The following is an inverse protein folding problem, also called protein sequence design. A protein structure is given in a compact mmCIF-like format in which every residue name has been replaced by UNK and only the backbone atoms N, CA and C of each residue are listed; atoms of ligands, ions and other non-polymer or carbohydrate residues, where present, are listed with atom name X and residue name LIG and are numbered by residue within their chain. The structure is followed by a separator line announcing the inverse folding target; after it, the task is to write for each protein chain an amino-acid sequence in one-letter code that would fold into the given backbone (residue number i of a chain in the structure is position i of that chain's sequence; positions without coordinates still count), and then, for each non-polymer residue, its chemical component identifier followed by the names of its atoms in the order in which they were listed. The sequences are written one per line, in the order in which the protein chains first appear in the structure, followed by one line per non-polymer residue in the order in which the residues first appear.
data_IF_291090484390
#
_entry.id   IF_291090484390
#
_cell.length_a   1.000
_cell.length_b   1.000
_cell.length_c   1.000
_cell.angle_alpha   90.00
_cell.angle_beta   90.00
_cell.angle_gamma   90.00
#
_symmetry.space_group_name_H-M   'P 1'
#
loop_
_entity.id
_entity.type
_entity.pdbx_description
1 polymer ?
#
# COMPACT_ATOMS: atom_id res chain seq x y z
N UNK A 1 50.13 20.17 17.20
CA UNK A 1 49.50 18.84 17.80
C UNK A 1 47.87 19.33 17.74
N UNK A 2 47.66 20.63 18.79
CA UNK A 2 46.45 20.92 19.01
C UNK A 2 45.32 21.04 18.14
N UNK A 3 45.68 21.61 17.03
CA UNK A 3 44.94 22.26 15.94
C UNK A 3 45.03 21.16 14.79
N UNK A 4 45.44 19.88 14.87
CA UNK A 4 45.23 18.56 13.95
C UNK A 4 44.31 18.19 14.62
N UNK A 5 44.11 17.85 15.72
CA UNK A 5 42.94 17.47 16.87
C UNK A 5 41.76 18.01 16.98
N UNK A 6 41.23 19.31 16.40
CA UNK A 6 40.34 20.06 16.43
C UNK A 6 39.63 19.66 14.76
N UNK A 7 40.53 19.72 14.05
CA UNK A 7 40.03 19.66 12.38
C UNK A 7 39.73 18.33 12.63
N UNK A 8 40.33 17.43 13.11
CA UNK A 8 39.58 16.09 13.31
C UNK A 8 38.48 16.02 14.03
N UNK A 9 38.59 16.42 15.25
CA UNK A 9 37.25 16.41 15.93
C UNK A 9 36.09 17.37 15.39
N UNK A 10 36.45 18.35 14.40
CA UNK A 10 34.95 19.17 13.78
C UNK A 10 34.78 18.20 12.45
N UNK A 11 35.58 17.54 11.70
CA UNK A 11 35.27 16.56 10.48
C UNK A 11 34.84 15.34 11.34
N UNK A 12 34.75 14.68 12.21
CA UNK A 12 33.85 13.36 12.51
C UNK A 12 32.54 14.17 13.10
N UNK A 13 32.44 15.39 13.92
CA UNK A 13 31.08 15.86 13.82
C UNK A 13 30.20 16.03 12.51
N UNK A 14 30.85 17.20 11.84
CA UNK A 14 30.09 17.07 10.75
C UNK A 14 29.81 15.68 9.72
N UNK A 15 30.51 14.82 10.14
CA UNK A 15 30.27 13.56 9.14
C UNK A 15 29.27 12.77 10.44
N UNK A 16 29.07 12.92 11.21
CA UNK A 16 27.91 12.60 12.16
C UNK A 16 26.53 13.51 12.29
N UNK A 17 26.79 14.55 11.83
CA UNK A 17 25.72 15.52 11.55
C UNK A 17 24.97 15.24 9.86
N UNK A 18 26.00 14.84 9.24
CA UNK A 18 25.67 14.31 7.37
C UNK A 18 24.65 13.07 8.03
N UNK A 19 24.97 11.83 8.71
CA UNK A 19 24.07 10.72 8.64
C UNK A 19 23.08 11.04 9.64
N UNK A 20 23.15 11.74 10.70
CA UNK A 20 21.91 11.93 11.55
C UNK A 20 20.89 13.12 10.65
N UNK A 21 21.14 13.74 9.37
CA UNK A 21 20.55 14.49 8.86
C UNK A 21 19.58 13.40 8.07
N UNK A 22 20.23 12.44 7.05
CA UNK A 22 20.18 11.13 6.31
C UNK A 22 18.85 10.29 6.53
N UNK A 23 19.52 9.83 8.18
CA UNK A 23 17.85 9.24 8.21
C UNK A 23 16.94 9.74 8.58
N UNK A 24 16.49 11.40 9.16
CA UNK A 24 15.77 11.67 9.28
C UNK A 24 14.46 11.95 7.90
N UNK A 25 15.46 12.02 7.02
CA UNK A 25 14.20 12.04 5.74
C UNK A 25 14.10 11.14 5.53
N UNK A 26 14.18 9.58 5.98
CA UNK A 26 13.30 8.47 5.22
C UNK A 26 12.38 8.73 6.36
N UNK A 27 12.07 8.62 7.86
CA UNK A 27 11.08 8.51 8.24
C UNK A 27 9.87 9.84 8.42
N UNK A 28 10.04 10.37 7.44
CA UNK A 28 9.32 11.24 7.03
C UNK A 28 8.40 11.44 5.81
N UNK A 29 8.57 10.17 4.98
CA UNK A 29 7.87 9.69 3.89
C UNK A 29 6.87 8.76 4.26
N UNK A 30 7.05 8.56 5.75
CA UNK A 30 6.13 7.05 6.49
C UNK A 30 4.37 7.21 6.08
N UNK A 31 3.72 6.95 6.51
CA UNK A 31 2.31 7.38 6.40
C UNK A 31 1.33 6.17 7.06
N UNK A 32 1.67 5.52 7.57
CA UNK A 32 1.07 4.33 8.65
C UNK A 32 -0.91 4.49 8.77
N UNK A 33 -1.32 5.81 8.70
CA UNK A 33 -2.50 6.15 8.86
C UNK A 33 -3.37 6.74 7.37
N UNK A 34 -4.50 6.33 7.38
CA UNK A 34 -5.43 6.84 6.16
C UNK A 34 -6.52 7.88 6.99
N UNK A 35 -6.21 9.34 6.61
CA UNK A 35 -6.87 10.21 6.94
C UNK A 35 -8.46 10.26 6.90
N UNK A 36 -9.65 10.70 7.92
CA UNK A 36 -10.84 10.31 7.68
C UNK A 36 -11.24 10.69 6.35
N UNK A 37 -12.34 10.13 5.14
CA UNK A 37 -12.88 10.80 3.95
C UNK A 37 -13.88 9.81 4.33
N UNK A 38 -14.97 10.41 2.99
CA UNK A 38 -16.15 9.79 3.05
C UNK A 38 -16.17 8.52 1.62
N UNK A 39 -16.52 7.82 2.20
CA UNK A 39 -16.63 6.49 0.94
C UNK A 39 -18.12 6.62 0.22
N UNK A 40 -17.60 6.81 -0.95
CA UNK A 40 -18.89 7.22 -1.92
C UNK A 40 -18.47 6.26 -3.13
N UNK A 41 -19.68 5.23 -3.19
CA UNK A 41 -19.61 4.00 -4.48
C UNK A 41 -21.03 4.20 -5.11
N UNK A 42 -20.91 4.59 -6.35
CA UNK A 42 -22.11 4.63 -7.37
C UNK A 42 -22.85 2.43 -7.15
N UNK A 43 -23.80 2.66 -7.33
CA UNK A 43 -24.37 1.67 -7.16
C UNK A 43 -25.54 1.24 -8.57
N UNK A 44 -26.35 2.41 -8.78
CA UNK A 44 -26.94 2.86 -10.12
C UNK A 44 -26.42 4.34 -10.55
N UNK A 45 -27.78 4.60 -10.99
CA UNK A 45 -28.31 6.11 -11.47
C UNK A 45 -28.53 7.15 -10.64
N UNK A 46 -29.12 6.57 -9.51
CA UNK A 46 -30.10 7.23 -8.49
C UNK A 46 -29.16 6.79 -7.07
N UNK A 47 -28.63 5.89 -6.62
CA UNK A 47 -28.58 5.38 -5.53
C UNK A 47 -26.58 4.96 -5.77
N UNK A 48 -26.76 5.70 -3.92
CA UNK A 48 -24.86 5.64 -4.00
C UNK A 48 -24.80 4.91 -2.51
N UNK A 49 -23.96 4.41 -2.07
CA UNK A 49 -23.37 3.65 -0.76
C UNK A 49 -22.74 4.84 -0.40
N UNK A 50 -22.78 5.31 0.85
CA UNK A 50 -21.57 6.56 1.60
C UNK A 50 -21.79 5.75 2.89
N UNK A 51 -20.45 6.09 3.11
CA UNK A 51 -19.53 5.97 4.59
C UNK A 51 -19.10 7.05 5.14
N UNK A 52 -18.96 7.61 5.99
CA UNK A 52 -17.80 8.31 7.23
C UNK A 52 -16.75 7.02 7.38
N UNK A 53 -15.79 7.16 6.69
CA UNK A 53 -14.68 6.31 7.41
C UNK A 53 -13.79 7.42 8.05
N UNK A 54 -13.52 7.25 9.49
CA UNK A 54 -12.39 8.05 10.23
C UNK A 54 -11.50 7.44 9.75
N UNK A 55 -10.50 8.14 10.48
CA UNK A 55 -8.55 8.22 10.65
C UNK A 55 -8.69 6.72 11.00
N UNK A 56 -7.81 5.93 10.30
CA UNK A 56 -7.26 4.60 10.87
C UNK A 56 -5.98 3.92 10.50
N UNK A 57 -5.43 3.39 10.26
CA UNK A 57 -4.13 2.58 9.96
C UNK A 57 -4.75 2.14 8.64
N UNK A 58 -3.89 2.00 7.57
CA UNK A 58 -3.82 0.77 6.33
C UNK A 58 -3.38 -0.39 6.49
N UNK A 59 -2.61 -0.62 7.17
CA UNK A 59 -2.80 -2.16 7.86
C UNK A 59 -3.60 -2.24 9.20
N UNK A 60 -4.23 -3.15 9.27
CA UNK A 60 -5.40 -3.44 10.33
C UNK A 60 -4.74 -4.43 11.07
N UNK A 61 -3.80 -4.97 11.03
CA UNK A 61 -3.05 -6.28 12.00
C UNK A 61 -1.48 -6.00 11.09
N UNK A 62 -0.90 -6.74 11.40
CA UNK A 62 0.82 -7.04 10.64
C UNK A 62 0.27 -7.63 9.43
N UNK A 63 1.05 -7.03 8.38
CA UNK A 63 0.82 -7.41 6.47
C UNK A 63 -0.30 -7.78 6.41
N UNK A 64 -1.86 -7.49 7.06
CA UNK A 64 -3.08 -7.19 6.86
C UNK A 64 -3.50 -6.02 6.13
N UNK A 65 -3.48 -5.35 5.04
CA UNK A 65 -3.63 -4.52 3.82
C UNK A 65 -5.68 -4.56 4.26
N UNK A 66 -6.06 -3.31 4.42
CA UNK A 66 -6.94 -2.50 3.86
C UNK A 66 -7.19 -1.40 3.00
N UNK A 67 -8.16 -1.94 2.13
CA UNK A 67 -7.91 -0.60 0.83
C UNK A 67 -8.94 -0.45 0.53
N UNK A 68 -9.50 0.51 0.30
CA UNK A 68 -11.21 1.49 -0.32
C UNK A 68 -10.72 1.65 -1.64
N UNK A 69 -12.07 1.68 -2.28
CA UNK A 69 -12.01 2.19 -3.69
C UNK A 69 -11.41 3.86 -3.51
N UNK A 70 -11.22 4.28 -4.42
CA UNK A 70 -10.82 5.20 -4.58
C UNK A 70 -8.86 5.70 -4.36
N UNK A 71 -8.60 4.49 -3.67
CA UNK A 71 -6.86 4.76 -2.76
C UNK A 71 -6.23 3.76 -3.30
N UNK A 72 -5.25 4.93 -3.56
CA UNK A 72 -3.69 4.34 -4.45
C UNK A 72 -2.93 4.25 -3.01
N UNK A 73 -1.94 3.40 -2.83
CA UNK A 73 -1.37 2.89 -1.43
C UNK A 73 0.48 2.52 -2.29
N UNK A 74 1.33 3.18 -1.45
CA UNK A 74 2.97 2.96 -2.07
C UNK A 74 3.08 1.76 -0.74
N UNK A 75 3.29 0.78 -0.74
CA UNK A 75 3.87 -0.28 0.61
C UNK A 75 5.41 -0.56 0.41
N UNK A 76 6.42 0.22 0.74
CA UNK A 76 7.99 -0.20 1.11
C UNK A 76 7.98 -1.13 1.57
N UNK A 77 8.65 -2.31 1.17
CA UNK A 77 8.51 -3.68 1.72
C UNK A 77 10.23 -3.68 1.56
N UNK A 78 10.71 -4.29 3.14
CA UNK A 78 11.69 -5.15 3.07
C UNK A 78 12.00 -6.45 3.16
N UNK A 79 12.77 -7.18 2.08
CA UNK A 79 12.98 -8.58 1.73
C UNK A 79 14.51 -9.32 2.44
N UNK A 80 13.97 -9.90 3.39
CA UNK A 80 15.15 -10.52 3.98
C UNK A 80 14.79 -12.51 3.51
N UNK A 81 15.99 -13.00 3.16
CA UNK A 81 16.23 -14.53 2.61
C UNK A 81 14.94 -14.83 2.01
N UNK A 82 14.28 -14.22 0.89
CA UNK A 82 12.92 -14.56 0.02
C UNK A 82 11.74 -14.52 1.19
N UNK A 83 11.89 -14.19 2.19
CA UNK A 83 10.96 -13.51 3.08
C UNK A 83 10.54 -12.07 2.64
N UNK A 84 9.21 -11.69 2.89
CA UNK A 84 8.61 -10.00 3.20
C UNK A 84 9.47 -10.03 5.11
N UNK A 85 9.93 -9.27 5.26
CA UNK A 85 10.41 -9.14 6.36
C UNK A 85 9.61 -8.00 6.95
N UNK A 86 9.47 -6.76 6.49
CA UNK A 86 8.50 -5.67 6.77
C UNK A 86 7.95 -4.79 5.67
N UNK A 87 6.44 -3.95 6.30
CA UNK A 87 5.99 -3.61 5.15
C UNK A 87 5.43 -2.31 5.55
N UNK A 88 5.50 -0.85 4.72
CA UNK A 88 5.36 0.53 5.71
C UNK A 88 4.69 0.93 4.46
N UNK A 89 3.38 1.70 5.05
CA UNK A 89 2.89 2.36 3.63
C UNK A 89 3.76 4.00 3.69
N UNK A 90 3.63 4.17 2.67
CA UNK A 90 4.28 5.48 2.19
C UNK A 90 3.55 6.41 1.56
N UNK A 91 4.13 7.76 2.02
CA UNK A 91 3.40 8.89 1.12
C UNK A 91 4.18 9.06 -0.45
N UNK A 92 5.02 8.57 -0.85
CA UNK A 92 5.71 9.32 -2.40
C UNK A 92 6.35 7.91 -2.23
N UNK A 93 6.89 7.09 -3.36
CA UNK A 93 7.29 5.79 -4.18
C UNK A 93 9.01 7.03 -4.55
N UNK A 94 9.88 6.88 -3.35
CA UNK A 94 11.35 7.46 -3.47
C UNK A 94 11.88 6.10 -3.73
N UNK A 95 11.45 4.73 -3.56
CA UNK A 95 12.19 3.57 -3.18
C UNK A 95 11.64 2.62 -4.50
N UNK A 96 11.54 3.08 -5.89
CA UNK A 96 10.44 1.98 -6.86
C UNK A 96 10.75 0.74 -6.71
N UNK A 97 11.99 -0.16 -6.32
CA UNK A 97 12.41 -1.39 -7.00
C UNK A 97 12.17 -2.05 -5.46
N UNK A 98 11.47 -1.52 -4.54
CA UNK A 98 11.13 -2.40 -2.74
C UNK A 98 9.76 -1.70 -2.96
N UNK A 99 8.83 -1.27 -4.09
CA UNK A 99 7.87 -0.50 -3.45
C UNK A 99 6.26 -1.13 -4.36
N UNK A 100 5.63 -1.96 -3.64
CA UNK A 100 4.27 -2.32 -4.12
C UNK A 100 3.90 -1.39 -4.08
N UNK A 101 2.67 -1.24 -5.84
CA UNK A 101 1.82 -0.06 -5.69
C UNK A 101 0.32 -0.70 -5.76
N UNK A 102 -0.65 -0.36 -4.64
CA UNK A 102 -1.27 -0.93 -4.71
C UNK A 102 -2.54 0.07 -5.23
N UNK A 103 -3.66 -0.45 -6.34
CA UNK A 103 -4.36 0.76 -6.53
C UNK A 103 -6.19 0.12 -6.48
N UNK A 104 -7.17 0.39 -5.82
CA UNK A 104 -8.42 0.25 -6.39
C UNK A 104 -9.15 0.98 -6.04
N UNK A 105 -10.18 0.59 -7.55
CA UNK A 105 -11.02 1.68 -8.30
C UNK A 105 -12.42 1.55 -8.23
N UNK A 106 -13.36 1.92 -8.30
CA UNK A 106 -14.56 2.07 -9.43
C UNK A 106 -14.64 2.03 -10.58
N UNK A 107 -14.86 1.51 -11.47
CA UNK A 107 -15.11 1.63 -12.81
C UNK A 107 -16.83 2.13 -12.98
N UNK A 108 -16.77 3.36 -13.47
CA UNK A 108 -18.48 3.59 -13.42
C UNK A 108 -19.27 4.47 -15.29
N UNK A 109 -19.95 4.50 -15.47
CA UNK A 109 -20.31 4.89 -17.03
C UNK A 109 -21.54 5.82 -16.84
N UNK A 110 -21.60 7.05 -16.69
CA UNK A 110 -22.74 8.06 -16.81
C UNK A 110 -23.37 7.80 -15.06
N UNK A 111 -22.60 7.77 -14.33
CA UNK A 111 -23.06 7.16 -12.68
C UNK A 111 -23.20 5.89 -12.64
N UNK A 112 -23.11 4.74 -13.60
CA UNK A 112 -23.52 3.67 -13.27
C UNK A 112 -22.51 3.02 -13.02
N UNK A 113 -22.39 2.40 -12.01
CA UNK A 113 -21.60 1.01 -11.79
C UNK A 113 -20.79 -0.42 -12.84
N UNK A 114 -19.87 0.08 -13.20
CA UNK A 114 -19.36 -1.07 -13.94
C UNK A 114 -18.88 -2.21 -13.84
N UNK A 115 -18.06 -1.78 -12.95
CA UNK A 115 -17.18 -3.06 -12.30
C UNK A 115 -16.10 -2.04 -11.26
N UNK A 116 -15.40 -3.32 -10.44
CA UNK A 116 -14.61 -2.80 -9.62
C UNK A 116 -13.03 -3.48 -10.40
N UNK A 117 -12.20 -2.62 -9.56
CA UNK A 117 -10.47 -2.94 -10.66
C UNK A 117 -9.70 -2.96 -9.44
N UNK A 118 -8.98 -4.16 -8.93
CA UNK A 118 -7.74 -3.87 -8.16
C UNK A 118 -6.81 -4.23 -9.03
N UNK A 119 -5.47 -2.72 -9.45
CA UNK A 119 -4.30 -2.93 -9.67
C UNK A 119 -2.79 -3.00 -8.59
N UNK A 120 -2.32 -4.35 -8.74
CA UNK A 120 -0.79 -4.08 -7.86
C UNK A 120 0.31 -4.17 -8.74
N UNK A 121 1.34 -3.74 -8.38
CA UNK A 121 2.48 -3.54 -9.07
C UNK A 121 3.43 -4.29 -8.51
N UNK A 122 4.49 -5.73 -8.74
CA UNK A 122 5.08 -6.01 -8.34
C UNK A 122 6.29 -5.61 -8.68
N UNK A 123 7.67 -4.73 -7.79
CA UNK A 123 8.84 -4.19 -7.86
C UNK A 123 9.48 -5.30 -8.20
N UNK A 124 9.33 -6.43 -7.20
CA UNK A 124 10.54 -7.52 -7.14
C UNK A 124 10.39 -8.54 -8.54
N UNK A 125 11.97 -9.28 -8.61
CA UNK A 125 12.58 -10.16 -9.50
C UNK A 125 11.60 -11.63 -8.91
N UNK A 126 11.12 -11.26 -8.16
CA UNK A 126 9.73 -12.93 -7.81
C UNK A 126 8.63 -12.94 -7.93
N UNK A 127 8.39 -14.03 -7.87
CA UNK A 127 6.25 -13.72 -7.64
C UNK A 127 5.76 -13.67 -6.81
N UNK A 128 5.08 -12.48 -6.73
CA UNK A 128 4.27 -11.78 -5.84
C UNK A 128 2.93 -12.85 -5.87
N UNK A 129 2.55 -13.09 -4.42
CA UNK A 129 1.39 -13.61 -3.84
C UNK A 129 1.20 -13.10 -2.45
N UNK A 130 -0.82 -12.94 -2.85
CA UNK A 130 -1.31 -12.87 -1.52
C UNK A 130 -2.70 -13.13 -1.75
N UNK A 131 -3.61 -13.41 -0.95
CA UNK A 131 -4.97 -13.69 -0.62
C UNK A 131 -5.82 -12.27 -0.41
N UNK A 132 -6.71 -12.48 -0.78
CA UNK A 132 -8.09 -11.57 -1.06
C UNK A 132 -9.48 -11.87 -0.07
N UNK A 133 -9.86 -11.01 0.45
CA UNK A 133 -11.22 -11.18 0.66
C UNK A 133 -11.66 -9.63 0.64
N UNK A 134 -12.93 -9.60 -0.12
CA UNK A 134 -13.95 -8.47 -0.03
C UNK A 134 -15.15 -8.85 0.74
N UNK A 135 -15.49 -7.05 1.07
CA UNK A 135 -16.77 -6.89 1.88
C UNK A 135 -17.41 -5.94 0.52
N UNK A 136 -18.47 -6.47 0.29
CA UNK A 136 -19.55 -6.26 -0.62
C UNK A 136 -20.48 -5.38 -0.11
N UNK A 137 -21.01 -4.62 -0.75
CA UNK A 137 -22.55 -3.94 -0.51
C UNK A 137 -23.59 -4.58 -0.21
N UNK A 138 -24.17 -4.37 0.77
CA UNK A 138 -25.75 -5.57 1.41
C UNK A 138 -24.87 -7.02 1.84
N UNK A 139 -23.34 -7.54 2.25
CA UNK A 139 -22.85 -8.18 2.80
C UNK A 139 -22.79 -7.61 4.05
N UNK A 140 -22.70 -9.23 4.82
CA UNK A 140 -22.57 -8.98 6.32
C UNK A 140 -20.90 -9.82 6.87
N UNK A 141 -20.26 -10.33 5.44
CA UNK A 141 -18.85 -11.02 6.12
C UNK A 141 -18.39 -10.49 4.69
N UNK A 142 -17.07 -10.77 5.18
CA UNK A 142 -16.07 -11.34 4.07
C UNK A 142 -15.45 -12.38 3.54
N UNK A 143 -15.61 -12.37 2.05
CA UNK A 143 -15.77 -13.27 1.35
C UNK A 143 -14.45 -13.37 0.53
N UNK A 144 -13.85 -14.40 0.37
CA UNK A 144 -12.89 -14.89 -0.15
C UNK A 144 -12.83 -14.71 -1.61
N UNK A 145 -11.73 -13.92 -2.59
CA UNK A 145 -11.49 -13.96 -4.05
C UNK A 145 -10.72 -14.51 -4.60
N UNK A 146 -10.59 -15.38 -5.55
CA UNK A 146 -9.53 -15.43 -6.21
C UNK A 146 -8.49 -14.38 -6.84
N UNK A 147 -7.41 -14.41 -6.67
CA UNK A 147 -6.04 -13.62 -6.96
C UNK A 147 -4.77 -14.87 -7.67
N UNK A 148 -4.50 -13.82 -9.16
CA UNK A 148 -3.47 -14.80 -9.83
C UNK A 148 -2.15 -14.33 -9.19
N UNK A 149 -0.97 -15.00 -8.79
CA UNK A 149 0.28 -14.37 -8.90
C UNK A 149 0.56 -13.33 -9.41
N UNK A 150 1.38 -12.36 -8.76
CA UNK A 150 1.89 -11.37 -9.81
C UNK A 150 3.26 -11.86 -10.16
N UNK A 151 3.74 -11.73 -11.47
CA UNK A 151 5.37 -12.58 -12.10
C UNK A 151 5.75 -11.35 -11.48
N UNK A 152 7.22 -11.56 -11.76
CA UNK A 152 8.07 -10.29 -11.38
C UNK A 152 8.08 -9.50 -12.39
N UNK A 153 8.30 -8.06 -11.63
CA UNK A 153 8.54 -6.80 -12.34
C UNK A 153 7.17 -6.65 -13.16
N UNK A 154 5.95 -6.80 -13.07
CA UNK A 154 4.72 -7.02 -13.92
C UNK A 154 3.51 -6.11 -12.88
N UNK A 155 2.36 -5.97 -13.21
CA UNK A 155 1.08 -5.39 -12.80
C UNK A 155 -0.16 -6.57 -12.84
N UNK A 156 -0.89 -6.78 -11.88
CA UNK A 156 -1.72 -7.51 -11.90
C UNK A 156 -3.03 -6.80 -12.37
N UNK A 157 -4.31 -7.10 -12.83
CA UNK A 157 -5.64 -6.41 -13.08
C UNK A 157 -6.48 -7.67 -12.70
N UNK A 158 -7.12 -7.11 -11.42
CA UNK A 158 -8.51 -8.33 -11.00
C UNK A 158 -9.35 -7.52 -10.81
N UNK A 159 -10.40 -8.09 -11.84
CA UNK A 159 -11.72 -7.22 -11.96
C UNK A 159 -13.31 -7.97 -11.55
N UNK A 160 -13.80 -7.26 -11.04
CA UNK A 160 -14.74 -7.94 -10.29
C UNK A 160 -16.57 -6.99 -10.84
N UNK A 161 -17.37 -7.35 -10.65
CA UNK A 161 -18.76 -6.93 -11.47
C UNK A 161 -19.67 -6.78 -9.73
N UNK A 162 -19.02 -6.78 -8.73
CA UNK A 162 -20.27 -6.85 -7.30
C UNK A 162 -19.62 -5.59 -7.18
N UNK A 163 -20.17 -4.58 -6.36
CA UNK A 163 -20.10 -3.04 -5.54
C UNK A 163 -19.19 -3.73 -4.37
N UNK A 164 -17.93 -3.78 -4.33
CA UNK A 164 -17.10 -4.06 -3.47
C UNK A 164 -16.63 -2.70 -2.52
N UNK A 165 -16.98 -2.61 -1.51
CA UNK A 165 -17.18 -1.59 -0.43
C UNK A 165 -15.51 -1.41 -0.21
N UNK A 166 -15.06 -3.10 0.33
CA UNK A 166 -13.38 -3.03 0.85
C UNK A 166 -12.76 -4.31 0.41
N UNK A 167 -11.53 -4.38 0.25
CA UNK A 167 -11.06 -5.30 0.17
C UNK A 167 -9.77 -5.51 1.72
N UNK A 168 -9.56 -6.30 1.69
CA UNK A 168 -8.63 -6.75 2.79
C UNK A 168 -7.60 -7.92 1.97
N UNK A 169 -6.39 -7.77 1.91
CA UNK A 169 -5.22 -8.33 1.35
C UNK A 169 -4.30 -8.77 2.06
N UNK A 170 -4.04 -10.09 1.95
CA UNK A 170 -3.34 -11.12 3.49
C UNK A 170 -2.62 -11.88 2.65
N UNK A 171 -2.08 -12.30 3.33
CA UNK A 171 -0.29 -13.81 3.45
C UNK A 171 0.34 -13.21 2.48
N UNK A 172 0.77 -12.30 2.11
CA UNK A 172 1.85 -11.78 1.32
C UNK A 172 2.78 -13.01 1.61
N UNK A 173 3.52 -13.48 0.31
CA UNK A 173 4.29 -14.05 -0.01
C UNK A 173 5.18 -13.76 -1.23
N UNK A 174 6.50 -14.53 -0.74
CA UNK A 174 7.50 -14.57 -2.63
C UNK A 174 7.46 -15.84 -2.88
N UNK A 175 7.44 -15.85 -4.01
CA UNK A 175 7.69 -17.08 -4.89
C UNK A 175 8.68 -16.87 -6.14
N UNK A 176 9.38 -18.47 -6.14
CA UNK A 176 10.14 -18.72 -7.27
C UNK A 176 9.72 -18.86 -8.51
#
# INVERSE_FOLDING_TARGET
MVQHIENEMKKTISIILLLIFGISLNAQNEKPEREAFKLKIAIDTVNFYQQDVGKSPYFVQDKILQIYPSEKIFIETEVKSDSIYSMSVVKENLNPERTIIVEFNQNVKGRIHVGMMLTVKNPFDKSLKYEALMFINGGTEWIPTSIIPIRPNLVSYELWKDVILSLVLVEWQMEE
#
